data_IF_415988062232
#
_entry.id   IF_415988062232
#
_cell.length_a   1.000
_cell.length_b   1.000
_cell.length_c   1.000
_cell.angle_alpha   90.00
_cell.angle_beta   90.00
_cell.angle_gamma   90.00
#
_symmetry.space_group_name_H-M   'P 1'
#
loop_
_entity.id
_entity.type
_entity.pdbx_description
1 polymer ?
#
# COMPACT_ATOMS: atom_id res chain seq x y z
N UNK A 1 22.39 43.90 -23.49
CA UNK A 1 21.50 43.58 -21.96
C UNK A 1 20.36 42.98 -22.81
N UNK A 2 19.58 43.65 -23.53
CA UNK A 2 18.79 43.13 -23.49
C UNK A 2 17.90 41.28 -23.80
N UNK A 3 19.37 41.09 -25.30
CA UNK A 3 19.20 39.81 -25.44
C UNK A 3 19.96 38.36 -24.67
N UNK A 4 20.82 39.07 -23.87
CA UNK A 4 20.70 37.89 -22.66
C UNK A 4 19.56 37.92 -21.39
N UNK A 5 18.67 38.71 -21.57
CA UNK A 5 17.20 38.43 -20.63
C UNK A 5 16.61 37.53 -21.11
N UNK A 6 16.42 37.98 -22.22
CA UNK A 6 15.70 37.12 -23.21
C UNK A 6 16.06 35.15 -23.20
N UNK A 7 17.33 35.08 -23.18
CA UNK A 7 17.83 34.13 -23.17
C UNK A 7 17.77 33.19 -21.52
N UNK A 8 17.82 34.24 -20.79
CA UNK A 8 17.92 33.40 -18.98
C UNK A 8 16.37 32.90 -18.89
N UNK A 9 15.47 34.34 -19.39
CA UNK A 9 13.71 33.99 -19.16
C UNK A 9 13.14 32.82 -20.14
N UNK A 10 14.35 32.33 -21.43
CA UNK A 10 13.43 31.30 -22.12
C UNK A 10 14.10 29.48 -21.46
N UNK A 11 15.47 29.79 -21.11
CA UNK A 11 15.74 28.90 -19.94
C UNK A 11 15.10 28.57 -18.69
N UNK A 12 14.70 29.37 -17.94
CA UNK A 12 13.59 29.27 -16.98
C UNK A 12 12.18 28.59 -16.94
N UNK A 13 11.80 28.90 -18.74
CA UNK A 13 10.36 28.72 -18.98
C UNK A 13 10.59 27.27 -19.59
N UNK A 14 11.96 26.50 -20.08
CA UNK A 14 11.84 24.82 -19.99
C UNK A 14 12.09 24.82 -18.95
N UNK A 15 13.05 24.78 -17.72
CA UNK A 15 12.78 24.25 -16.57
C UNK A 15 11.21 23.93 -16.33
N UNK A 16 10.50 24.70 -16.15
CA UNK A 16 8.96 24.20 -15.34
C UNK A 16 8.32 23.21 -16.40
N UNK A 17 8.44 22.51 -17.02
CA UNK A 17 8.02 21.86 -17.70
C UNK A 17 7.93 19.93 -17.43
N UNK A 18 9.18 19.83 -16.23
CA UNK A 18 9.47 18.65 -16.11
C UNK A 18 8.55 18.07 -15.07
N UNK A 19 7.45 17.98 -14.83
CA UNK A 19 6.46 17.70 -13.92
C UNK A 19 5.03 17.41 -14.03
N UNK A 20 5.03 16.92 -15.12
CA UNK A 20 3.96 15.92 -15.74
C UNK A 20 4.00 14.88 -15.31
N UNK A 21 3.92 14.31 -13.74
CA UNK A 21 3.69 12.74 -13.57
C UNK A 21 2.66 12.51 -14.11
N UNK A 22 2.68 11.53 -15.31
CA UNK A 22 2.06 10.70 -15.94
C UNK A 22 1.48 9.65 -14.69
N UNK A 23 0.70 9.49 -14.27
CA UNK A 23 -0.17 8.84 -13.73
C UNK A 23 -0.66 7.69 -14.50
N UNK A 24 0.35 6.95 -15.22
CA UNK A 24 -0.85 6.09 -16.26
C UNK A 24 -1.61 5.49 -15.82
N UNK A 25 -2.99 5.77 -16.03
CA UNK A 25 -4.30 4.73 -15.62
C UNK A 25 -4.02 3.74 -16.23
N UNK A 26 -3.47 2.90 -15.36
CA UNK A 26 -2.91 1.65 -16.36
C UNK A 26 -4.68 0.30 -16.39
N UNK A 27 -4.89 -0.20 -16.91
CA UNK A 27 -6.22 -1.16 -16.75
C UNK A 27 -6.05 -2.53 -15.17
N UNK A 28 -7.14 -2.98 -15.23
CA UNK A 28 -6.96 -4.23 -14.51
C UNK A 28 -5.96 -5.66 -15.05
N UNK A 29 -6.04 -5.44 -16.56
CA UNK A 29 -5.49 -6.51 -17.23
C UNK A 29 -3.95 -6.42 -16.77
N UNK A 30 -3.38 -5.39 -16.66
CA UNK A 30 -1.99 -5.27 -16.47
C UNK A 30 -1.51 -5.25 -14.81
N UNK A 31 -2.24 -5.95 -14.27
CA UNK A 31 -1.93 -6.34 -12.76
C UNK A 31 -1.24 -8.23 -13.05
N UNK A 32 -0.88 -8.42 -12.23
CA UNK A 32 0.23 -9.40 -12.27
C UNK A 32 -1.47 -10.51 -11.74
N UNK A 33 -1.23 -12.08 -12.25
CA UNK A 33 -2.19 -12.52 -11.98
C UNK A 33 -2.13 -13.27 -10.36
N UNK A 34 -1.06 -12.72 -9.78
CA UNK A 34 -0.45 -13.20 -8.46
C UNK A 34 -1.49 -12.39 -7.62
N UNK A 35 -1.08 -11.01 -7.83
CA UNK A 35 -2.10 -9.97 -7.39
C UNK A 35 -2.99 -9.99 -7.64
N UNK A 36 -4.13 -10.04 -8.61
CA UNK A 36 -5.37 -10.44 -8.58
C UNK A 36 -6.16 -11.51 -7.80
N UNK A 37 -5.23 -12.84 -7.80
CA UNK A 37 -5.71 -13.45 -7.30
C UNK A 37 -5.51 -13.51 -5.80
N UNK A 38 -4.64 -12.46 -5.00
CA UNK A 38 -4.79 -12.07 -3.56
C UNK A 38 -5.58 -11.34 -2.92
N UNK A 39 -6.80 -10.47 -4.27
CA UNK A 39 -7.45 -9.64 -3.82
C UNK A 39 -8.97 -10.69 -3.71
N UNK A 40 -9.02 -11.81 -4.75
CA UNK A 40 -9.96 -12.45 -5.13
C UNK A 40 -10.04 -13.43 -4.13
N UNK A 41 -9.05 -13.93 -3.42
CA UNK A 41 -9.01 -14.94 -2.32
C UNK A 41 -9.27 -14.17 -0.84
N UNK A 42 -9.12 -13.02 -0.96
CA UNK A 42 -8.91 -12.27 0.64
C UNK A 42 -10.66 -11.19 0.67
N UNK A 43 -10.90 -10.90 -0.50
CA UNK A 43 -11.55 -10.14 -0.54
C UNK A 43 -12.92 -10.21 -1.90
N UNK A 44 -13.56 -11.89 -1.47
CA UNK A 44 -14.40 -12.47 -2.74
C UNK A 44 -15.86 -11.54 -2.83
N UNK A 45 -15.70 -11.44 -4.47
CA UNK A 45 -17.00 -10.70 -4.85
C UNK A 45 -16.70 -9.11 -4.70
N UNK A 46 -15.53 -8.58 -4.46
CA UNK A 46 -15.28 -6.85 -4.56
C UNK A 46 -14.44 -6.87 -5.98
N UNK A 47 -14.51 -5.55 -6.38
CA UNK A 47 -13.89 -4.83 -7.37
C UNK A 47 -12.75 -4.07 -7.57
N UNK A 48 -11.90 -4.21 -8.34
CA UNK A 48 -11.54 -3.30 -8.36
C UNK A 48 -11.49 -1.97 -9.23
N UNK A 49 -11.53 -0.71 -8.50
CA UNK A 49 -12.08 0.65 -8.76
C UNK A 49 -10.64 1.00 -9.78
N UNK A 50 -9.43 1.16 -9.25
CA UNK A 50 -8.53 1.63 -9.86
C UNK A 50 -7.10 0.72 -9.81
N UNK A 51 -6.46 1.62 -10.49
CA UNK A 51 -5.02 0.73 -11.11
C UNK A 51 -4.41 2.12 -11.35
N UNK A 52 -3.43 1.76 -10.84
CA UNK A 52 -2.09 2.91 -10.99
C UNK A 52 -0.82 2.10 -10.88
N UNK A 53 0.67 2.75 -11.99
CA UNK A 53 1.97 2.86 -11.31
C UNK A 53 2.30 3.15 -9.76
N UNK A 54 2.77 2.37 -9.27
CA UNK A 54 3.52 3.06 -7.84
C UNK A 54 4.99 2.98 -7.86
N UNK A 55 4.86 4.28 -7.18
CA UNK A 55 7.18 5.17 -7.47
C UNK A 55 7.42 4.31 -8.65
N UNK A 56 6.99 5.40 -9.70
CA UNK A 56 7.84 5.25 -11.37
C UNK A 56 7.37 4.26 -12.03
N UNK A 57 6.67 2.89 -11.36
CA UNK A 57 6.97 1.56 -11.89
C UNK A 57 7.31 0.51 -11.56
N UNK A 58 8.08 0.90 -9.75
CA UNK A 58 8.46 -0.17 -9.04
C UNK A 58 7.15 -1.32 -8.29
N UNK A 59 5.78 -0.56 -9.24
CA UNK A 59 5.11 -1.83 -8.72
C UNK A 59 3.35 -1.30 -8.99
N UNK A 60 2.74 -1.36 -8.25
CA UNK A 60 0.94 -1.09 -8.78
C UNK A 60 0.50 -0.96 -7.27
N UNK A 61 -0.01 0.28 -7.47
CA UNK A 61 -1.40 0.63 -6.62
C UNK A 61 -2.35 0.71 -6.77
N UNK A 62 -3.49 -0.26 -6.18
CA UNK A 62 -4.84 -0.72 -6.31
C UNK A 62 -5.64 -0.44 -5.85
N UNK A 63 -7.23 0.51 -5.83
CA UNK A 63 -8.08 0.33 -4.47
C UNK A 63 -9.52 -0.74 -4.96
N UNK A 64 -9.74 -1.10 -4.49
CA UNK A 64 -11.27 -2.18 -4.53
C UNK A 64 -12.40 -1.07 -3.99
N UNK A 65 -13.36 -1.20 -4.43
CA UNK A 65 -15.12 -0.55 -4.18
C UNK A 65 -14.77 -0.35 -2.45
N UNK A 66 -14.91 -1.77 -1.79
CA UNK A 66 -15.46 -1.54 -0.32
C UNK A 66 -13.95 -1.13 0.82
N UNK A 67 -13.61 -0.13 -0.25
CA UNK A 67 -12.17 0.73 0.39
C UNK A 67 -10.70 0.07 1.13
N UNK A 68 -10.25 -0.80 0.18
CA UNK A 68 -8.98 -0.80 0.24
C UNK A 68 -8.22 -0.81 -0.51
N UNK A 69 -6.86 0.00 0.23
CA UNK A 69 -5.70 -0.17 -0.88
C UNK A 69 -4.41 -0.88 -0.95
N UNK A 70 -3.90 -1.41 -2.15
CA UNK A 70 -2.75 -2.34 -1.87
C UNK A 70 -2.06 -1.46 -2.46
N UNK A 71 -0.24 -1.90 -2.18
CA UNK A 71 0.56 -1.64 -3.11
C UNK A 71 1.25 -3.21 -3.30
N UNK A 72 1.23 -3.53 -4.65
CA UNK A 72 2.11 -4.72 -5.45
C UNK A 72 3.36 -4.71 -5.42
N UNK A 73 4.36 -4.94 -5.21
CA UNK A 73 5.42 -5.31 -6.08
C UNK A 73 5.11 -5.77 -7.83
N UNK A 74 6.37 -5.05 -8.19
CA UNK A 74 6.04 -5.88 -9.87
C UNK A 74 5.60 -7.35 -10.00
N UNK A 75 6.25 -8.22 -9.16
CA UNK A 75 6.15 -10.07 -9.17
C UNK A 75 4.80 -9.89 -9.16
N UNK A 76 3.66 -8.91 -8.55
CA UNK A 76 2.23 -9.07 -8.03
C UNK A 76 2.10 -9.60 -6.51
N UNK A 77 3.01 -10.03 -5.88
CA UNK A 77 3.39 -10.08 -4.30
C UNK A 77 2.73 -8.56 -3.35
N UNK A 78 2.31 -8.86 -3.02
CA UNK A 78 1.51 -7.53 -1.71
C UNK A 78 2.99 -7.20 -1.33
N UNK A 79 3.06 -5.76 -0.76
CA UNK A 79 3.54 -5.03 0.03
C UNK A 79 2.73 -4.47 0.61
N UNK A 80 2.31 -3.91 1.08
CA UNK A 80 1.24 -3.27 1.86
C UNK A 80 -0.50 -3.32 1.56
N UNK A 81 -1.10 -3.52 2.40
CA UNK A 81 -2.58 -3.44 3.01
C UNK A 81 -2.95 -2.31 3.72
N UNK A 82 -3.81 -1.45 3.16
CA UNK A 82 -4.64 -0.47 4.41
C UNK A 82 -6.27 -0.31 4.06
N UNK A 83 -6.59 -0.43 5.19
CA UNK A 83 -7.78 0.13 5.11
C UNK A 83 -8.66 1.81 4.92
N UNK A 84 -9.27 1.93 4.43
CA UNK A 84 -9.58 3.70 4.31
C UNK A 84 -10.65 4.29 5.44
N UNK A 85 -11.00 3.11 5.50
CA UNK A 85 -12.37 2.99 6.47
C UNK A 85 -11.65 2.66 8.07
N UNK A 86 -11.42 3.87 9.29
CA UNK A 86 -11.41 3.39 10.39
C UNK A 86 -12.17 2.35 10.79
N UNK A 87 -13.20 1.94 10.41
CA UNK A 87 -14.23 0.73 11.11
C UNK A 87 -14.12 -0.21 10.19
N UNK A 88 -13.47 -0.52 8.69
CA UNK A 88 -12.73 -1.46 8.36
C UNK A 88 -11.91 -2.73 9.01
N UNK A 89 -11.90 -3.44 8.72
CA UNK A 89 -10.26 -4.31 9.19
C UNK A 89 -10.37 -5.37 7.97
N UNK A 90 -8.85 -5.05 7.74
CA UNK A 90 -8.33 -6.30 6.67
C UNK A 90 -8.15 -7.55 7.36
N UNK A 91 -8.74 -8.53 6.35
CA UNK A 91 -9.15 -9.79 6.74
C UNK A 91 -7.85 -10.33 7.20
N UNK A 92 -7.79 -11.59 8.00
CA UNK A 92 -6.52 -12.08 9.22
C UNK A 92 -5.97 -13.35 8.14
N UNK A 93 -6.65 -13.68 6.60
CA UNK A 93 -6.09 -14.56 5.56
C UNK A 93 -5.43 -13.79 4.75
N UNK A 94 -5.08 -12.38 4.75
CA UNK A 94 -3.92 -11.77 4.18
C UNK A 94 -2.70 -11.56 5.12
N UNK A 95 -2.67 -12.42 6.28
CA UNK A 95 -1.60 -12.55 6.96
C UNK A 95 -1.53 -14.11 7.45
N UNK A 96 -0.36 -14.31 7.39
CA UNK A 96 0.20 -15.73 7.91
C UNK A 96 -0.01 -16.03 9.32
N UNK A 97 -0.67 -17.38 9.59
CA UNK A 97 -1.25 -17.67 10.41
C UNK A 97 -0.69 -17.59 11.98
N UNK A 98 0.35 -17.59 12.06
CA UNK A 98 1.48 -17.79 13.46
C UNK A 98 1.37 -15.98 13.79
N UNK A 99 1.15 -15.16 13.08
CA UNK A 99 0.88 -13.68 13.29
C UNK A 99 -0.53 -13.28 13.71
N UNK A 100 -1.02 -14.20 13.03
CA UNK A 100 -2.98 -13.95 13.79
C UNK A 100 -2.73 -14.68 15.03
N UNK A 101 -2.69 -15.43 15.38
CA UNK A 101 -2.41 -16.54 16.39
C UNK A 101 -1.59 -15.02 18.08
N UNK A 102 -1.42 -14.87 17.17
CA UNK A 102 -0.17 -13.74 18.15
C UNK A 102 -1.37 -12.55 18.44
N UNK A 103 -1.70 -11.35 17.07
CA UNK A 103 -2.87 -10.34 17.24
C UNK A 103 -3.95 -10.84 18.01
N UNK A 104 -4.21 -11.89 18.00
CA UNK A 104 -5.59 -12.29 18.46
C UNK A 104 -5.53 -12.76 20.07
N UNK A 105 -4.18 -12.78 20.45
CA UNK A 105 -3.68 -13.77 21.28
C UNK A 105 -3.66 -12.08 22.51
N UNK A 106 -3.17 -11.32 22.12
CA UNK A 106 -2.44 -10.07 22.70
C UNK A 106 -3.22 -9.08 22.69
N UNK A 107 -4.04 -8.68 21.89
CA UNK A 107 -4.65 -7.50 20.57
C UNK A 107 -6.26 -8.28 20.71
N UNK A 108 -6.88 -9.13 21.51
CA UNK A 108 -8.16 -9.65 21.31
C UNK A 108 -9.05 -8.77 20.52
N UNK A 109 -10.11 -9.04 19.53
CA UNK A 109 -10.77 -8.06 19.15
C UNK A 109 -10.81 -6.64 18.69
N UNK A 110 -8.97 -6.67 18.24
CA UNK A 110 -8.15 -5.54 17.30
C UNK A 110 -8.61 -5.44 15.86
N UNK A 111 -8.78 -4.51 15.39
CA UNK A 111 -9.29 -4.37 14.06
C UNK A 111 -7.62 -4.00 13.14
N UNK A 112 -7.48 -4.75 12.25
CA UNK A 112 -5.63 -4.85 11.59
C UNK A 112 -6.63 -3.15 10.45
N UNK A 113 -6.02 -2.17 10.28
CA UNK A 113 -6.20 -1.56 9.72
C UNK A 113 -5.28 -0.89 8.79
N UNK A 114 -3.82 -1.27 9.09
CA UNK A 114 -2.73 -1.31 7.96
C UNK A 114 -2.03 -2.69 8.24
N UNK A 115 -1.04 -3.29 7.20
CA UNK A 115 -0.16 -3.69 7.25
C UNK A 115 0.80 -3.65 6.19
N UNK A 116 2.17 -4.03 6.50
CA UNK A 116 3.40 -3.72 5.39
C UNK A 116 4.68 -4.75 5.92
N UNK A 117 4.75 -5.17 4.56
CA UNK A 117 6.20 -5.74 4.77
C UNK A 117 7.03 -5.45 4.57
N UNK A 118 8.13 -5.48 5.89
CA UNK A 118 9.37 -4.94 5.58
C UNK A 118 10.32 -6.14 5.93
N UNK A 119 11.00 -5.87 4.87
CA UNK A 119 11.93 -7.08 5.33
C UNK A 119 11.87 -8.56 5.82
N UNK A 120 12.26 -8.82 6.81
CA UNK A 120 11.60 -9.78 8.00
C UNK A 120 10.80 -10.19 8.36
N UNK A 121 10.06 -8.70 8.79
CA UNK A 121 9.17 -8.24 9.75
C UNK A 121 7.92 -7.63 9.14
N UNK A 122 6.52 -7.29 9.79
CA UNK A 122 5.53 -7.01 8.90
C UNK A 122 5.26 -5.46 10.14
N UNK A 123 5.15 -4.63 9.51
CA UNK A 123 4.75 -3.66 10.66
C UNK A 123 3.12 -3.52 10.25
N UNK A 124 2.45 -3.34 11.44
CA UNK A 124 0.54 -3.25 12.14
C UNK A 124 0.28 -2.42 12.66
N UNK A 125 -0.96 -1.77 12.00
CA UNK A 125 -2.07 -0.88 12.82
C UNK A 125 -2.89 -1.80 13.05
N UNK A 126 -3.02 -1.42 14.69
CA UNK A 126 -4.34 -1.72 15.04
C UNK A 126 -5.00 -0.92 15.73
N UNK A 127 -6.80 -0.39 15.34
CA UNK A 127 -7.63 0.14 15.76
C UNK A 127 -7.06 1.88 15.75
N UNK A 128 -6.21 1.59 14.45
CA UNK A 128 -5.55 3.24 13.95
C UNK A 128 -4.82 4.02 15.56
N UNK A 129 -4.78 2.92 16.10
CA UNK A 129 -3.60 3.39 17.42
C UNK A 129 -2.47 2.78 17.99
N UNK A 130 -2.61 1.34 17.53
CA UNK A 130 -1.13 0.41 17.97
C UNK A 130 -0.40 0.39 17.08
N UNK A 131 0.68 0.85 16.84
CA UNK A 131 1.40 0.11 15.88
C UNK A 131 2.48 -0.61 16.53
N UNK A 132 2.70 -2.11 15.82
CA UNK A 132 3.45 -2.86 16.16
C UNK A 132 4.27 -3.84 15.18
N UNK A 133 5.62 -4.07 15.17
CA UNK A 133 6.61 -4.42 14.59
C UNK A 133 6.26 -5.84 14.76
N UNK A 134 5.76 -7.09 13.84
CA UNK A 134 5.87 -8.63 14.06
C UNK A 134 7.18 -9.47 13.11
N UNK A 135 7.45 -10.44 13.25
CA UNK A 135 8.07 -11.27 12.74
C UNK A 135 7.21 -11.87 11.80
N UNK A 136 7.66 -12.81 10.68
CA UNK A 136 6.64 -13.74 10.02
C UNK A 136 6.42 -14.93 11.00
N UNK A 137 7.46 -15.29 12.08
CA UNK A 137 6.82 -16.58 12.43
C UNK A 137 5.93 -15.61 13.99
N UNK A 138 5.47 -14.77 13.84
CA UNK A 138 4.86 -14.52 15.19
C UNK A 138 5.12 -13.60 16.28
N UNK A 139 6.29 -13.70 16.55
CA UNK A 139 6.95 -13.09 17.81
C UNK A 139 7.20 -11.05 17.60
N UNK A 140 6.14 -10.73 18.25
CA UNK A 140 6.08 -8.76 18.66
C UNK A 140 7.67 -8.78 18.75
N UNK A 141 8.11 -7.63 17.68
CA UNK A 141 9.66 -6.91 18.12
C UNK A 141 9.66 -5.79 18.74
N UNK A 142 8.31 -5.10 18.31
CA UNK A 142 8.62 -4.09 18.65
C UNK A 142 7.00 -3.60 18.48
N UNK A 143 6.75 -2.76 19.48
CA UNK A 143 5.32 -2.00 20.16
C UNK A 143 4.99 -0.45 20.29
N UNK A 144 4.42 0.48 20.17
CA UNK A 144 4.44 1.98 19.96
C UNK A 144 2.75 1.97 19.77
N UNK A 145 1.99 2.71 20.97
CA UNK A 145 1.06 3.22 20.89
C UNK A 145 1.22 4.98 20.00
N UNK A 146 -0.06 5.10 19.72
CA UNK A 146 0.05 6.20 18.50
C UNK A 146 -1.21 7.40 19.32
N UNK A 147 -0.47 8.26 19.86
CA UNK A 147 -1.03 9.11 20.43
C UNK A 147 -2.31 10.46 19.52
#
# INVERSE_FOLDING_TARGET
MKKLLIFILANFLILQNSQILYSQNITENSLPLRAKNFININFPGDSIETVSLYQNGEGYEVRIKSGFNFIFYETGLWKSVRANNTNSTIPRSCIHKNMVNTIDKEYPNSKINYIERRDKNFFIILNNRTEIEISGYGLIVNKRNIN
#
